data_IF_993968851353
#
_entry.id   IF_993968851353
#
_cell.length_a   1.000
_cell.length_b   1.000
_cell.length_c   1.000
_cell.angle_alpha   90.00
_cell.angle_beta   90.00
_cell.angle_gamma   90.00
#
_symmetry.space_group_name_H-M   'P 1'
#
loop_
_entity.id
_entity.type
_entity.pdbx_description
1 polymer ?
#
# COMPACT_ATOMS: atom_id res chain seq x y z
N UNK A 1 17.50 -1.50 -12.68
CA UNK A 1 16.38 -1.91 -13.79
C UNK A 1 15.30 -2.46 -13.11
N UNK A 2 14.40 -1.83 -13.02
CA UNK A 2 13.19 -2.68 -12.96
C UNK A 2 11.94 -1.41 -12.07
N UNK A 3 11.26 -0.17 -12.74
CA UNK A 3 10.02 0.51 -12.77
C UNK A 3 9.13 -0.29 -13.45
N UNK A 4 8.28 -1.19 -12.55
CA UNK A 4 7.11 -1.79 -13.25
C UNK A 4 5.93 -0.94 -12.68
N UNK A 5 5.22 -0.60 -13.42
CA UNK A 5 4.33 0.01 -13.02
C UNK A 5 2.73 -0.61 -13.00
N UNK A 6 1.72 -0.82 -11.95
CA UNK A 6 0.84 -1.81 -11.96
C UNK A 6 -0.71 -0.98 -11.44
N UNK A 7 -1.12 -1.14 -12.92
CA UNK A 7 -2.65 -0.35 -12.67
C UNK A 7 -3.87 -0.80 -12.23
N UNK A 8 -4.62 -0.32 -11.73
CA UNK A 8 -6.23 -0.41 -11.05
C UNK A 8 -7.00 0.71 -10.99
N UNK A 9 -7.80 0.70 -11.68
CA UNK A 9 -9.04 2.01 -10.93
C UNK A 9 -9.58 1.35 -9.37
N UNK A 10 -8.91 2.21 -8.51
CA UNK A 10 -9.05 2.41 -7.27
C UNK A 10 -10.46 2.90 -6.77
N UNK A 11 -12.01 2.65 -6.55
CA UNK A 11 -12.87 3.16 -5.88
C UNK A 11 -12.14 3.86 -4.40
N UNK A 12 -12.15 5.12 -4.44
CA UNK A 12 -11.53 5.74 -3.30
C UNK A 12 -11.37 5.32 -1.65
N UNK A 13 -12.52 4.42 -1.34
CA UNK A 13 -12.74 3.52 -0.17
C UNK A 13 -12.02 2.21 -0.11
N UNK A 14 -11.12 1.94 -0.88
CA UNK A 14 -10.28 0.69 -0.13
C UNK A 14 -8.98 0.67 0.42
N UNK A 15 -9.08 1.21 1.35
CA UNK A 15 -7.99 1.46 2.68
C UNK A 15 -7.44 0.01 3.21
N UNK A 16 -7.27 -1.02 2.23
CA UNK A 16 -7.23 -2.30 2.37
C UNK A 16 -5.88 -2.57 3.27
N UNK A 17 -5.76 -2.79 4.28
CA UNK A 17 -4.78 -3.67 5.49
C UNK A 17 -4.12 -4.94 4.98
N UNK A 18 -5.10 -5.63 4.24
CA UNK A 18 -4.99 -6.85 3.85
C UNK A 18 -4.67 -7.07 2.42
N UNK A 19 -3.60 -5.93 1.39
CA UNK A 19 -3.29 -6.09 0.46
C UNK A 19 -2.04 -6.37 -0.07
N UNK A 20 -0.92 -6.65 1.77
CA UNK A 20 0.28 -6.49 1.52
C UNK A 20 0.61 -8.06 0.73
N UNK A 21 -0.12 -9.08 0.98
CA UNK A 21 -0.22 -10.52 1.45
C UNK A 21 -0.44 -11.21 0.00
N UNK A 22 0.57 -12.04 -0.54
CA UNK A 22 0.26 -13.23 -1.27
C UNK A 22 0.84 -14.18 -0.69
N UNK A 23 0.77 -16.15 -1.01
CA UNK A 23 1.85 -16.87 -0.13
C UNK A 23 1.61 -16.94 1.50
N UNK A 24 2.09 -16.03 1.73
CA UNK A 24 2.10 -15.92 3.22
C UNK A 24 1.94 -14.42 3.88
N UNK A 25 1.01 -14.17 4.07
CA UNK A 25 0.77 -12.72 3.45
C UNK A 25 0.95 -11.52 3.95
N UNK A 26 0.94 -11.27 5.13
CA UNK A 26 1.34 -10.35 5.38
C UNK A 26 2.68 -10.35 5.93
N UNK A 27 3.41 -9.61 5.24
CA UNK A 27 5.54 -9.08 5.02
C UNK A 27 5.72 -7.45 5.29
N UNK A 28 6.46 -8.05 6.51
CA UNK A 28 6.69 -6.31 7.35
C UNK A 28 8.20 -6.40 6.21
N UNK A 29 8.68 -7.32 5.32
CA UNK A 29 10.04 -7.19 4.69
C UNK A 29 10.15 -6.61 3.54
N UNK A 30 8.67 -6.28 2.67
CA UNK A 30 8.68 -5.81 1.85
C UNK A 30 7.84 -6.93 0.89
N UNK A 31 7.34 -6.80 -0.64
CA UNK A 31 6.75 -7.32 -1.68
C UNK A 31 6.68 -6.83 -2.54
N UNK A 32 6.28 -7.75 -3.61
CA UNK A 32 6.09 -7.10 -5.06
C UNK A 32 4.49 -6.87 -5.23
N UNK A 33 4.47 -5.83 -5.88
CA UNK A 33 3.43 -4.61 -6.07
C UNK A 33 2.53 -5.23 -6.94
N UNK A 34 2.89 -6.65 -7.86
CA UNK A 34 1.73 -6.88 -8.90
C UNK A 34 1.00 -8.20 -7.80
N UNK A 35 2.03 -8.61 -7.16
CA UNK A 35 0.82 -9.95 -6.31
C UNK A 35 0.25 -9.69 -5.65
N UNK A 36 0.28 -8.08 -4.72
CA UNK A 36 -0.86 -7.00 -3.88
C UNK A 36 -2.55 -6.94 -4.94
N UNK A 37 -2.07 -6.77 -6.31
CA UNK A 37 -3.34 -6.86 -7.12
C UNK A 37 -3.69 -8.03 -7.43
N UNK A 38 -3.05 -9.42 -8.17
CA UNK A 38 -3.66 -10.50 -7.99
C UNK A 38 -4.44 -10.79 -6.83
N UNK A 39 -3.98 -10.83 -5.84
CA UNK A 39 -4.50 -10.70 -4.88
C UNK A 39 -5.98 -10.83 -4.58
N UNK A 40 -5.78 -9.25 -4.98
CA UNK A 40 -7.52 -8.47 -4.83
C UNK A 40 -8.60 -9.22 -5.74
N UNK A 41 -7.88 -9.83 -6.92
CA UNK A 41 -8.42 -10.24 -8.10
C UNK A 41 -8.89 -11.94 -7.59
N UNK A 42 -8.25 -12.43 -6.99
CA UNK A 42 -8.05 -14.04 -6.62
C UNK A 42 -9.07 -14.20 -5.51
N UNK A 43 -8.49 -13.52 -4.53
CA UNK A 43 -9.27 -13.44 -3.12
C UNK A 43 -9.80 -12.54 -2.85
N UNK A 44 -10.10 -11.26 -3.26
CA UNK A 44 -10.27 -10.07 -2.60
C UNK A 44 -9.89 -9.68 -1.25
N UNK A 45 -10.44 -8.61 -0.37
CA UNK A 45 -9.85 -7.39 0.46
C UNK A 45 -10.88 -7.48 1.58
N UNK A 46 -11.07 -6.88 2.40
CA UNK A 46 -12.13 -6.64 3.11
C UNK A 46 -12.21 -5.12 3.76
N UNK A 47 -12.41 -4.44 3.94
CA UNK A 47 -12.70 -2.99 4.19
C UNK A 47 -11.44 -2.82 5.85
N UNK A 48 -10.78 -1.64 5.51
CA UNK A 48 -9.37 -1.50 6.25
C UNK A 48 -9.65 -0.22 6.55
N UNK A 49 -8.77 0.38 8.03
CA UNK A 49 -8.96 1.43 8.20
C UNK A 49 -7.53 1.88 8.88
N UNK A 50 -7.23 2.90 9.43
CA UNK A 50 -6.57 3.47 10.61
C UNK A 50 -6.18 2.30 11.94
N UNK A 51 -4.89 2.44 12.90
CA UNK A 51 -4.83 1.67 14.07
C UNK A 51 -6.11 1.98 14.36
N UNK A 52 -7.03 1.03 15.12
CA UNK A 52 -8.08 1.10 16.11
C UNK A 52 -8.99 1.94 15.39
N UNK A 53 -9.10 2.11 14.53
CA UNK A 53 -10.31 2.82 13.57
C UNK A 53 -11.42 1.98 13.72
N UNK A 54 -12.78 2.80 14.41
CA UNK A 54 -14.02 1.40 13.91
C UNK A 54 -14.98 1.70 12.93
N UNK A 55 -15.99 0.63 13.30
CA UNK A 55 -16.33 0.36 11.73
C UNK A 55 -15.91 -0.19 10.57
N UNK A 56 -14.82 -0.84 10.68
CA UNK A 56 -14.10 -1.33 9.33
C UNK A 56 -13.68 -3.21 9.97
N UNK A 57 -13.67 -3.69 9.06
CA UNK A 57 -13.67 -5.00 8.86
C UNK A 57 -12.03 -5.59 10.10
N UNK A 58 -10.97 -4.54 9.30
CA UNK A 58 -9.69 -5.20 9.60
C UNK A 58 -9.17 -3.21 9.99
N UNK A 59 -8.90 -2.88 11.00
CA UNK A 59 -8.25 -2.09 11.26
C UNK A 59 -6.31 -2.43 11.07
N UNK A 60 -5.58 -1.28 10.52
CA UNK A 60 -4.40 -1.62 10.54
C UNK A 60 -3.69 -2.25 11.89
N UNK A 61 -2.72 -2.97 11.83
CA UNK A 61 -2.29 -3.66 13.00
C UNK A 61 -1.32 -2.73 14.04
N UNK A 62 -0.43 -1.89 13.05
CA UNK A 62 0.49 -1.08 14.02
C UNK A 62 0.36 0.24 14.47
N UNK A 63 0.50 0.65 15.49
CA UNK A 63 -0.17 1.95 16.39
C UNK A 63 1.21 3.22 15.42
N UNK A 64 0.32 4.09 15.15
CA UNK A 64 1.48 5.65 14.34
C UNK A 64 2.69 5.97 14.95
N UNK A 65 3.74 6.35 14.56
CA UNK A 65 5.15 6.58 15.22
C UNK A 65 5.45 7.71 14.14
N UNK A 66 6.58 8.54 14.95
CA UNK A 66 7.84 9.46 14.28
C UNK A 66 6.53 10.99 14.71
N UNK A 67 7.46 11.53 13.82
CA UNK A 67 7.36 13.03 13.86
C UNK A 67 7.18 13.56 12.57
N UNK A 68 6.17 14.20 12.21
CA UNK A 68 5.91 15.11 10.76
C UNK A 68 5.27 16.69 11.21
N UNK A 69 5.50 17.08 10.42
CA UNK A 69 5.20 18.67 10.38
C UNK A 69 4.08 18.99 10.30
N UNK A 70 3.27 19.53 11.71
CA UNK A 70 1.75 19.95 11.47
C UNK A 70 0.90 18.52 12.14
N UNK A 71 1.77 17.46 12.38
CA UNK A 71 0.57 16.26 12.99
C UNK A 71 1.37 16.10 14.65
N UNK A 72 0.47 15.18 15.29
CA UNK A 72 0.59 14.69 16.35
C UNK A 72 2.09 14.21 16.38
N UNK A 73 2.64 14.29 17.15
CA UNK A 73 3.50 13.15 17.97
C UNK A 73 3.44 11.79 18.44
N UNK A 74 3.25 10.77 18.09
CA UNK A 74 2.58 9.56 18.32
C UNK A 74 4.27 9.25 19.53
N UNK A 75 4.98 9.17 19.09
CA UNK A 75 6.56 8.85 19.92
C UNK A 75 7.48 8.31 18.37
N UNK A 76 8.61 7.81 19.61
CA UNK A 76 9.73 7.41 18.31
C UNK A 76 9.01 6.04 17.82
N UNK A 77 9.57 6.26 16.38
CA UNK A 77 9.29 4.52 15.81
C UNK A 77 10.27 3.67 16.25
N UNK A 78 10.06 2.34 16.05
CA UNK A 78 10.89 1.32 16.53
C UNK A 78 11.94 1.44 15.41
N UNK A 79 13.09 1.15 16.06
CA UNK A 79 14.65 0.34 15.27
C UNK A 79 14.62 -0.96 14.39
N UNK A 80 13.18 -2.13 15.08
CA UNK A 80 13.42 -2.79 14.45
C UNK A 80 11.99 -3.34 13.77
N UNK A 81 11.70 -3.80 12.57
CA UNK A 81 11.01 -4.49 11.88
C UNK A 81 9.75 -4.89 12.83
N UNK A 82 9.26 -4.00 12.84
CA UNK A 82 7.48 -5.21 13.21
C UNK A 82 7.61 -6.43 12.72
N UNK A 83 7.11 -7.60 13.63
CA UNK A 83 6.57 -9.32 12.99
C UNK A 83 5.12 -9.00 12.27
N UNK A 84 5.53 -9.52 11.15
CA UNK A 84 4.35 -9.61 10.41
C UNK A 84 2.99 -9.88 11.07
N UNK A 85 1.68 -9.27 11.39
CA UNK A 85 0.53 -9.79 11.86
C UNK A 85 0.41 -11.39 11.12
N UNK A 86 -0.47 -12.25 11.96
CA UNK A 86 -0.94 -13.46 11.58
C UNK A 86 -2.41 -13.20 10.43
N UNK A 87 -1.98 -13.50 9.32
CA UNK A 87 -3.48 -13.87 8.67
C UNK A 87 -4.53 -14.04 8.96
N UNK A 88 -5.32 -13.42 9.87
CA UNK A 88 -6.77 -14.40 10.28
C UNK A 88 -8.03 -13.92 9.56
N UNK A 89 -8.58 -14.73 9.14
CA UNK A 89 -9.96 -14.76 8.60
C UNK A 89 -11.40 -14.32 8.51
N UNK A 90 -11.00 -13.31 9.92
CA UNK A 90 -12.09 -13.04 10.67
C UNK A 90 -12.41 -11.49 11.04
N UNK A 91 -13.07 -10.49 10.84
CA UNK A 91 -13.26 -9.64 11.25
C UNK A 91 -13.15 -9.00 12.54
N UNK A 92 -12.71 -8.17 13.26
CA UNK A 92 -12.66 -7.66 14.37
C UNK A 92 -14.02 -7.93 15.13
N UNK A 93 -14.14 -8.14 16.82
CA UNK A 93 -15.65 -8.49 16.90
C UNK A 93 -15.97 -7.20 17.50
N UNK A 94 -17.32 -7.18 17.36
CA UNK A 94 -18.45 -6.33 16.75
C UNK A 94 -18.69 -5.65 15.57
N UNK A 95 -18.23 -5.85 14.78
CA UNK A 95 -18.11 -5.81 13.37
C UNK A 95 -18.90 -6.17 12.87
N UNK A 96 -20.43 -5.83 12.32
CA UNK A 96 -22.11 -6.28 12.09
C UNK A 96 -21.57 -7.44 10.77
N UNK A 97 -20.83 -6.91 9.60
CA UNK A 97 -20.53 -7.61 8.29
C UNK A 97 -19.69 -8.94 8.38
N UNK A 98 -19.89 -9.86 8.26
CA UNK A 98 -19.19 -11.12 8.38
C UNK A 98 -17.85 -10.85 7.33
N UNK A 99 -17.07 -11.58 7.38
CA UNK A 99 -15.74 -11.23 6.58
C UNK A 99 -15.96 -11.91 5.26
N UNK A 100 -16.29 -12.75 4.85
CA UNK A 100 -16.74 -13.27 3.41
C UNK A 100 -17.12 -12.19 2.44
N UNK A 101 -18.11 -11.46 3.10
CA UNK A 101 -19.29 -10.86 2.83
C UNK A 101 -18.44 -9.47 2.65
N UNK A 102 -17.56 -8.75 3.48
CA UNK A 102 -17.31 -7.24 3.31
C UNK A 102 -16.42 -7.14 2.42
N UNK A 103 -15.56 -8.34 1.59
CA UNK A 103 -14.61 -8.78 0.49
C UNK A 103 -15.29 -7.82 -0.78
N UNK A 104 -14.08 -6.79 -1.25
CA UNK A 104 -14.21 -6.19 -2.53
C UNK A 104 -12.77 -6.70 -3.15
N UNK A 105 -13.61 -6.94 -4.48
CA UNK A 105 -12.36 -7.66 -5.42
C UNK A 105 -12.02 -6.80 -6.45
N UNK A 106 -11.08 -7.09 -7.48
CA UNK A 106 -10.50 -6.33 -8.23
C UNK A 106 -10.89 -7.40 -9.31
N UNK A 107 -11.15 -6.53 -10.87
CA UNK A 107 -11.46 -6.95 -12.04
C UNK A 107 -10.52 -7.92 -13.10
N UNK A 108 -9.24 -7.35 -12.77
CA UNK A 108 -8.43 -7.79 -13.59
C UNK A 108 -6.96 -6.82 -13.18
N UNK A 109 -5.78 -8.01 -13.18
CA UNK A 109 -4.29 -6.84 -12.76
C UNK A 109 -3.57 -6.89 -13.78
N UNK A 110 -2.62 -5.56 -13.89
CA UNK A 110 -1.77 -5.86 -15.41
C UNK A 110 -0.67 -5.16 -14.76
N UNK A 111 0.30 -5.08 -15.86
CA UNK A 111 1.43 -4.18 -16.04
C UNK A 111 1.55 -3.09 -16.83
N UNK A 112 1.32 -2.18 -16.93
CA UNK A 112 1.93 -0.94 -17.77
C UNK A 112 3.27 -1.08 -18.65
N UNK A 113 3.55 -0.42 -19.31
CA UNK A 113 4.61 -0.79 -19.93
C UNK A 113 5.30 0.73 -19.82
N UNK A 114 6.50 0.79 -19.67
CA UNK A 114 7.36 1.57 -19.18
C UNK A 114 7.28 2.97 -20.76
N UNK A 115 6.29 3.43 -20.39
CA UNK A 115 5.88 4.46 -21.75
C UNK A 115 5.09 5.41 -21.09
N UNK A 116 5.46 6.99 -21.48
CA UNK A 116 4.56 7.97 -20.46
C UNK A 116 3.50 7.83 -20.98
N UNK A 117 3.06 8.07 -22.56
CA UNK A 117 2.24 8.38 -23.08
C UNK A 117 1.11 7.10 -22.92
N UNK A 118 1.10 5.90 -22.31
CA UNK A 118 0.43 4.76 -22.15
C UNK A 118 0.08 4.97 -20.73
N UNK A 119 1.03 5.44 -19.73
CA UNK A 119 0.52 5.95 -18.44
C UNK A 119 -0.11 6.88 -18.53
N UNK A 120 0.37 7.78 -19.20
CA UNK A 120 -0.74 8.99 -18.85
C UNK A 120 -2.22 8.97 -19.45
N UNK A 121 -1.96 8.26 -20.17
CA UNK A 121 -3.59 7.85 -21.11
C UNK A 121 -4.15 6.94 -19.98
N UNK A 122 -3.64 5.98 -19.58
CA UNK A 122 -4.30 4.77 -18.34
C UNK A 122 -5.16 5.68 -17.30
N UNK A 123 -3.52 6.27 -16.56
CA UNK A 123 -4.16 7.15 -15.73
C UNK A 123 -5.71 8.29 -15.64
N UNK A 124 -5.63 8.82 -16.79
CA UNK A 124 -6.72 9.67 -17.37
C UNK A 124 -8.16 8.75 -17.67
N UNK A 125 -7.81 7.43 -17.77
CA UNK A 125 -8.85 6.42 -18.44
C UNK A 125 -9.53 5.92 -16.87
N UNK A 126 -8.41 5.56 -16.04
CA UNK A 126 -8.71 4.32 -15.02
C UNK A 126 -8.36 4.95 -13.74
N UNK A 127 -8.16 6.26 -13.67
CA UNK A 127 -7.48 6.77 -12.41
C UNK A 127 -5.93 6.32 -11.96
N UNK A 128 -5.90 6.62 -10.84
CA UNK A 128 -4.50 6.46 -9.81
C UNK A 128 -4.11 5.39 -10.06
N UNK A 129 -2.47 5.09 -10.55
CA UNK A 129 -2.24 4.13 -10.46
C UNK A 129 -0.59 3.83 -9.53
N UNK A 130 -0.29 2.58 -9.19
CA UNK A 130 0.45 1.98 -8.08
C UNK A 130 1.87 1.94 -8.87
N UNK A 131 3.05 2.81 -8.92
CA UNK A 131 4.38 2.64 -8.99
C UNK A 131 5.53 2.23 -7.91
N UNK A 132 6.37 1.76 -8.40
CA UNK A 132 7.46 1.24 -7.63
C UNK A 132 9.08 2.19 -7.94
N UNK A 133 9.81 2.87 -7.32
CA UNK A 133 10.29 3.80 -7.74
C UNK A 133 11.77 3.62 -6.46
N UNK A 134 12.95 3.41 -7.17
CA UNK A 134 14.25 3.15 -5.88
C UNK A 134 14.37 4.51 -4.96
N UNK A 135 14.03 4.52 -3.84
CA UNK A 135 14.41 5.46 -3.00
C UNK A 135 15.95 5.71 -2.43
N UNK A 136 16.09 6.62 -2.60
CA UNK A 136 17.71 6.95 -2.25
C UNK A 136 17.69 8.12 -0.99
N UNK A 137 18.73 8.41 -0.18
CA UNK A 137 19.00 9.48 1.14
C UNK A 137 18.25 10.16 0.83
N UNK A 138 18.41 11.09 -0.05
CA UNK A 138 18.46 12.69 -0.20
C UNK A 138 16.80 12.61 -0.46
N UNK A 139 16.20 11.99 -0.76
CA UNK A 139 14.36 11.26 -0.61
C UNK A 139 13.70 11.97 0.32
N UNK A 140 14.48 11.49 1.74
CA UNK A 140 14.35 12.05 3.33
C UNK A 140 14.12 13.06 3.27
N UNK A 141 14.87 13.86 2.69
CA UNK A 141 15.06 14.96 3.17
C UNK A 141 14.16 16.10 2.37
N UNK A 142 13.51 15.55 1.08
CA UNK A 142 12.45 16.13 -0.12
C UNK A 142 11.50 17.18 1.27
N UNK A 143 11.18 18.64 0.51
CA UNK A 143 9.67 19.48 0.93
C UNK A 143 9.27 19.86 -0.14
N UNK A 144 9.72 19.90 -1.49
CA UNK A 144 8.73 20.41 -2.41
C UNK A 144 9.02 20.70 -3.70
N UNK A 145 8.65 20.72 -5.00
CA UNK A 145 9.27 20.91 -6.21
C UNK A 145 9.15 19.37 -6.91
N UNK A 146 10.11 19.37 -7.83
CA UNK A 146 10.45 18.10 -8.91
C UNK A 146 11.44 17.22 -8.00
N UNK A 147 11.47 16.42 -7.95
CA UNK A 147 12.41 15.81 -7.21
C UNK A 147 13.28 14.82 -8.35
N UNK A 148 14.50 15.26 -8.15
CA UNK A 148 15.60 14.17 -8.82
C UNK A 148 16.26 13.49 -7.85
N UNK A 149 17.13 12.27 -8.31
CA UNK A 149 18.31 11.91 -7.08
C UNK A 149 19.41 12.80 -7.58
N UNK A 150 20.26 13.08 -6.72
CA UNK A 150 21.33 13.78 -6.53
C UNK A 150 22.59 13.11 -7.02
N UNK A 151 23.31 13.65 -7.64
CA UNK A 151 24.40 12.64 -8.67
C UNK A 151 25.26 11.79 -7.49
N UNK A 152 25.70 12.27 -6.64
CA UNK A 152 26.45 11.57 -5.38
C UNK A 152 25.65 10.64 -4.70
N UNK A 153 24.09 10.70 -5.19
CA UNK A 153 23.82 9.47 -4.83
C UNK A 153 23.50 8.29 -5.20
N UNK A 154 24.11 8.53 -6.20
CA UNK A 154 23.84 7.33 -7.36
C UNK A 154 25.16 6.37 -6.87
N UNK A 155 25.73 6.57 -6.31
CA UNK A 155 27.22 6.10 -6.44
C UNK A 155 27.45 4.73 -5.42
N UNK A 156 26.16 4.26 -4.41
CA UNK A 156 25.98 3.26 -4.11
C UNK A 156 25.43 2.67 -4.72
#
# INVERSE_FOLDING_TARGET
MSDRFVSYPIPIFLRAAEASVVEDPCRCEGGWTIRAWEYLVKHGVCTGGHYRQKGVCKPYAFHQCGYHPGRTYFGDCPKHTWPTPRCEKFCRRGYPIPYQKDKFWGNSSYVLPKDEKAIQRDLMRYGPQVASYIVYEDFRYYRGGIYEVRKEARKQ
#
